data_IF_082951566740
#
_entry.id   IF_082951566740
#
_cell.length_a   1.000
_cell.length_b   1.000
_cell.length_c   1.000
_cell.angle_alpha   90.00
_cell.angle_beta   90.00
_cell.angle_gamma   90.00
#
_symmetry.space_group_name_H-M   'P 1'
#
loop_
_entity.id
_entity.type
_entity.pdbx_description
1 polymer ?
#
# COMPACT_ATOMS: atom_id res chain seq x y z
N UNK A 1 3.13 18.78 -0.94
CA UNK A 1 2.93 17.61 -1.28
C UNK A 1 1.49 17.39 -1.17
N UNK A 2 1.29 16.19 -2.70
CA UNK A 2 -0.33 16.17 -2.53
C UNK A 2 -0.72 15.54 -2.25
N UNK A 3 -1.64 14.87 -1.51
CA UNK A 3 -1.94 13.30 -0.93
C UNK A 3 -3.42 12.92 -1.77
N UNK A 4 -3.71 11.88 -1.57
CA UNK A 4 -4.79 11.25 -2.41
C UNK A 4 -5.16 10.20 -0.83
N UNK A 5 -6.58 10.23 -1.01
CA UNK A 5 -7.29 9.92 0.03
C UNK A 5 -7.45 7.77 -0.67
N UNK A 6 -7.05 7.00 0.29
CA UNK A 6 -7.38 5.39 -0.30
C UNK A 6 -7.76 4.57 0.83
N UNK A 7 -8.01 3.14 0.49
CA UNK A 7 -8.86 2.37 1.41
C UNK A 7 -6.98 1.45 1.93
N UNK A 8 -5.57 1.97 1.52
CA UNK A 8 -4.95 1.07 1.71
C UNK A 8 -4.44 1.31 3.37
N UNK A 9 -4.56 0.07 4.39
CA UNK A 9 -4.64 0.18 5.33
C UNK A 9 -3.21 -1.14 6.09
N UNK A 10 -3.25 -2.11 5.02
CA UNK A 10 -2.49 -3.10 5.55
C UNK A 10 -0.84 -3.03 4.87
N UNK A 11 -0.21 -2.85 5.69
CA UNK A 11 1.58 -2.81 5.90
C UNK A 11 1.93 -4.55 5.03
N UNK A 12 1.40 -5.18 5.24
CA UNK A 12 1.12 -6.74 4.60
C UNK A 12 0.95 -6.69 3.26
N UNK A 13 -0.09 -6.53 2.91
CA UNK A 13 -0.80 -6.15 1.59
C UNK A 13 0.26 -5.18 0.31
N UNK A 14 0.84 -3.81 1.19
CA UNK A 14 1.82 -3.06 0.67
C UNK A 14 2.97 -3.35 0.36
N UNK A 15 3.51 -4.70 1.74
CA UNK A 15 4.93 -5.05 0.80
C UNK A 15 4.28 -6.22 -0.26
N UNK A 16 3.58 -6.72 -0.01
CA UNK A 16 3.21 -8.20 -1.02
C UNK A 16 3.39 -7.36 -2.56
N UNK A 17 2.24 -6.18 -2.90
CA UNK A 17 2.21 -5.69 -4.10
C UNK A 17 3.81 -4.70 -4.42
N UNK A 18 4.30 -4.94 -3.61
CA UNK A 18 5.54 -3.94 -3.57
C UNK A 18 6.59 -5.48 -4.25
N UNK A 19 6.43 -6.27 -3.82
CA UNK A 19 7.27 -7.91 -4.29
C UNK A 19 6.68 -8.34 -5.59
N UNK A 20 5.45 -8.23 -5.92
CA UNK A 20 4.61 -8.02 -7.38
C UNK A 20 5.44 -7.93 -8.41
N UNK A 21 5.80 -6.11 -8.20
CA UNK A 21 6.25 -5.20 -9.14
C UNK A 21 7.98 -5.56 -8.97
N UNK A 22 8.34 -6.43 -8.00
CA UNK A 22 10.22 -6.44 -7.97
C UNK A 22 10.49 -5.75 -7.04
N UNK A 23 9.28 -4.25 -6.76
CA UNK A 23 10.40 -3.27 -6.24
C UNK A 23 10.73 -3.80 -4.76
N UNK A 24 11.31 -2.86 -3.64
CA UNK A 24 12.25 -3.13 -2.68
C UNK A 24 10.60 -2.90 -1.99
N UNK A 25 10.47 -3.67 -0.51
CA UNK A 25 9.32 -3.40 0.53
C UNK A 25 10.12 -2.54 1.34
N UNK A 26 8.68 -1.84 1.56
CA UNK A 26 8.59 -0.30 1.92
C UNK A 26 9.57 -0.96 3.63
N UNK A 27 9.95 0.15 4.34
CA UNK A 27 10.22 -0.02 5.78
C UNK A 27 9.27 1.58 6.56
N UNK A 28 8.66 1.05 7.78
CA UNK A 28 8.19 2.23 7.97
C UNK A 28 8.84 3.08 9.08
N UNK A 29 8.58 4.76 9.13
CA UNK A 29 9.92 5.27 8.75
C UNK A 29 9.01 6.57 9.38
N UNK A 30 9.22 6.41 11.04
CA UNK A 30 8.91 7.84 11.68
C UNK A 30 9.92 8.91 11.77
N UNK A 31 9.77 10.11 11.65
CA UNK A 31 10.20 11.09 11.86
C UNK A 31 11.11 11.48 11.12
N UNK A 32 10.17 11.82 10.11
CA UNK A 32 10.73 12.22 8.92
C UNK A 32 10.68 14.20 9.10
N UNK A 33 11.38 14.45 8.16
CA UNK A 33 11.28 16.20 8.40
C UNK A 33 10.34 16.51 9.21
N UNK A 34 10.97 17.05 10.07
CA UNK A 34 9.52 18.25 10.85
C UNK A 34 9.14 18.89 9.51
N UNK A 35 7.84 19.67 9.77
CA UNK A 35 6.92 19.74 8.52
C UNK A 35 6.94 19.14 7.69
N UNK A 36 7.09 17.89 7.10
CA UNK A 36 6.57 16.99 6.22
C UNK A 36 6.07 16.07 6.84
N UNK A 37 4.95 15.49 5.73
CA UNK A 37 4.08 14.91 6.30
C UNK A 37 4.24 13.21 6.37
N UNK A 38 5.64 12.84 5.53
CA UNK A 38 5.82 11.88 5.91
C UNK A 38 6.67 11.05 6.99
N UNK A 39 5.66 10.62 7.55
CA UNK A 39 5.49 9.60 8.85
C UNK A 39 4.34 8.24 7.91
N UNK A 40 5.33 7.72 7.92
CA UNK A 40 4.77 6.20 6.73
C UNK A 40 5.93 5.41 6.24
N UNK A 41 5.17 4.56 5.29
CA UNK A 41 5.35 3.78 4.40
C UNK A 41 6.35 4.24 3.20
N UNK A 42 7.69 4.21 2.77
CA UNK A 42 7.84 5.48 1.49
C UNK A 42 7.86 4.04 0.89
N UNK A 43 7.81 4.05 -0.66
CA UNK A 43 7.53 3.09 -1.70
C UNK A 43 8.31 3.93 -2.86
N UNK A 44 9.42 3.77 -3.66
CA UNK A 44 9.40 3.79 -4.58
C UNK A 44 9.44 3.18 -6.30
N UNK A 45 8.49 3.62 -6.50
CA UNK A 45 8.04 3.00 -7.96
C UNK A 45 8.56 3.47 -9.41
N UNK A 46 8.85 2.55 -9.89
CA UNK A 46 9.66 2.93 -11.24
C UNK A 46 9.43 3.95 -11.93
N UNK A 47 7.84 4.44 -12.33
CA UNK A 47 8.05 5.53 -13.19
C UNK A 47 7.49 6.94 -12.91
N UNK A 48 7.76 6.81 -11.42
CA UNK A 48 8.14 8.14 -10.64
C UNK A 48 9.08 8.29 -10.33
N UNK A 49 9.45 9.89 -10.24
CA UNK A 49 10.88 11.07 -9.81
C UNK A 49 11.10 10.27 -8.40
N UNK A 50 9.86 10.61 -7.35
CA UNK A 50 10.09 11.02 -6.02
C UNK A 50 9.34 9.46 -5.13
N UNK A 51 9.59 9.09 -3.98
CA UNK A 51 8.85 8.21 -3.47
C UNK A 51 7.61 8.44 -3.12
N UNK A 52 6.33 7.40 -3.06
CA UNK A 52 5.53 7.91 -2.10
C UNK A 52 5.42 7.58 -1.01
N UNK A 53 4.70 7.98 -0.18
CA UNK A 53 4.12 7.76 1.23
C UNK A 53 3.30 7.30 2.12
N UNK A 54 2.79 6.03 2.07
CA UNK A 54 1.84 5.47 2.75
C UNK A 54 1.32 5.61 3.80
N UNK A 55 0.15 6.68 4.54
CA UNK A 55 -0.05 6.39 5.77
C UNK A 55 -0.90 5.59 6.03
N UNK A 56 -0.59 3.97 6.07
CA UNK A 56 -1.73 3.18 6.64
C UNK A 56 -2.39 3.46 7.70
N UNK A 57 -2.26 4.54 8.50
CA UNK A 57 -3.23 4.40 9.45
C UNK A 57 -4.60 5.16 8.91
N UNK A 58 -4.34 5.60 7.92
CA UNK A 58 -5.67 7.15 7.69
C UNK A 58 -5.64 6.86 6.35
N UNK A 59 -5.39 5.90 5.74
CA UNK A 59 -5.19 5.69 4.09
C UNK A 59 -4.07 6.40 3.00
N UNK A 60 -4.42 7.55 3.68
CA UNK A 60 -3.51 8.47 2.14
C UNK A 60 -2.21 8.38 1.90
N UNK A 61 -2.20 8.59 0.55
CA UNK A 61 -1.13 8.62 -0.27
C UNK A 61 -0.85 10.12 -0.41
N UNK A 62 1.04 10.27 0.21
CA UNK A 62 1.38 11.42 -0.16
C UNK A 62 2.46 11.45 -1.37
N UNK A 63 2.69 12.16 -2.20
CA UNK A 63 3.45 12.30 -3.34
C UNK A 63 3.93 13.33 -4.02
N UNK A 64 4.96 13.69 -4.75
CA UNK A 64 5.24 14.62 -5.03
C UNK A 64 4.90 15.48 -6.19
N UNK A 65 4.43 16.71 -6.27
CA UNK A 65 3.73 17.31 -7.38
C UNK A 65 3.88 17.44 -8.78
N UNK A 66 5.56 17.37 -8.70
CA UNK A 66 6.36 16.95 -10.11
C UNK A 66 5.69 15.43 -10.59
N UNK A 67 5.39 14.51 -9.89
CA UNK A 67 4.31 13.29 -10.23
C UNK A 67 3.25 13.45 -10.36
N UNK A 68 2.68 14.54 -10.72
CA UNK A 68 1.74 14.70 -10.86
C UNK A 68 0.85 14.56 -12.33
N UNK A 69 2.01 14.55 -13.33
CA UNK A 69 1.34 14.54 -14.53
C UNK A 69 1.09 12.82 -15.17
N UNK A 70 0.20 13.24 -16.13
CA UNK A 70 -0.70 12.33 -16.59
C UNK A 70 -0.52 10.67 -16.03
N UNK A 71 1.04 10.73 -17.32
CA UNK A 71 1.46 9.41 -16.97
C UNK A 71 1.87 8.25 -15.57
N UNK A 72 2.28 9.51 -14.76
CA UNK A 72 3.17 9.35 -13.32
C UNK A 72 2.13 9.08 -12.80
N UNK A 73 0.78 9.97 -12.90
CA UNK A 73 -0.22 9.77 -11.88
C UNK A 73 -0.93 8.44 -12.44
N UNK A 74 -1.06 7.85 -13.54
CA UNK A 74 -1.55 6.77 -14.03
C UNK A 74 -0.43 5.95 -13.39
N UNK A 75 0.42 5.76 -13.40
CA UNK A 75 1.45 4.66 -12.78
C UNK A 75 1.30 4.53 -10.81
N UNK A 76 0.74 5.65 -10.45
CA UNK A 76 0.44 5.72 -9.10
C UNK A 76 -1.08 5.09 -8.83
N UNK A 77 -2.09 5.44 -9.69
CA UNK A 77 -3.32 5.16 -9.35
C UNK A 77 -3.01 3.32 -9.60
N UNK A 78 -2.50 2.85 -10.58
CA UNK A 78 -2.22 1.06 -10.78
C UNK A 78 -1.60 0.47 -9.74
N UNK A 79 -0.59 1.24 -9.12
CA UNK A 79 -0.08 0.64 -7.88
C UNK A 79 -1.25 0.74 -6.81
N UNK A 80 -1.72 1.75 -6.75
CA UNK A 80 -2.48 2.27 -5.42
C UNK A 80 -3.71 0.80 -5.75
N UNK A 81 -4.42 0.64 -6.95
CA UNK A 81 -5.02 -0.24 -7.25
C UNK A 81 -4.57 -1.78 -6.87
N UNK A 82 -3.41 -2.07 -7.63
CA UNK A 82 -2.75 -3.31 -6.78
C UNK A 82 -2.43 -3.78 -5.18
N UNK A 83 -2.45 -2.36 -4.40
CA UNK A 83 -2.46 -2.89 -2.82
C UNK A 83 -3.85 -2.98 -2.44
N UNK A 84 -4.64 -2.68 -2.80
CA UNK A 84 -6.09 -2.68 -2.94
C UNK A 84 -6.91 -3.87 -3.16
N UNK A 85 -6.20 -4.89 -4.27
CA UNK A 85 -6.52 -5.87 -4.68
C UNK A 85 -5.87 -6.98 -3.92
N UNK A 86 -4.52 -6.14 -3.47
CA UNK A 86 -4.22 -7.34 -2.48
C UNK A 86 -4.29 -7.58 -1.11
N UNK A 87 -4.86 -6.39 -0.93
CA UNK A 87 -5.12 -6.31 0.85
C UNK A 87 -6.58 -6.56 0.72
N UNK A 88 -7.39 -6.86 -0.17
CA UNK A 88 -8.94 -7.72 -0.30
C UNK A 88 -8.29 -9.21 -0.34
N UNK A 89 -7.53 -9.90 -1.05
CA UNK A 89 -7.11 -11.31 -1.07
C UNK A 89 -6.77 -11.42 0.45
N UNK A 90 -5.97 -11.20 0.71
CA UNK A 90 -5.30 -10.80 2.31
C UNK A 90 -6.43 -11.48 3.10
N UNK A 91 -7.48 -10.25 3.61
CA UNK A 91 -8.51 -10.38 4.18
C UNK A 91 -9.42 -11.58 4.02
N UNK A 92 -9.47 -11.46 2.36
CA UNK A 92 -10.46 -12.76 2.72
C UNK A 92 -9.76 -14.16 3.39
N UNK A 93 -8.91 -13.97 2.79
CA UNK A 93 -7.91 -15.21 3.61
C UNK A 93 -7.96 -15.76 4.63
N UNK A 94 -7.90 -14.51 5.17
CA UNK A 94 -7.90 -14.34 6.92
C UNK A 94 -9.30 -14.55 7.22
N UNK A 95 -10.14 -14.55 6.66
CA UNK A 95 -11.71 -14.79 7.18
C UNK A 95 -11.47 -16.04 6.60
N UNK A 96 -11.28 -16.30 5.96
CA UNK A 96 -11.69 -18.06 5.62
C UNK A 96 -10.70 -18.70 7.00
N UNK A 97 -9.77 -18.04 6.81
CA UNK A 97 -9.00 -19.01 7.97
C UNK A 97 -10.00 -19.35 9.14
N UNK A 98 -10.08 -17.91 9.55
CA UNK A 98 -11.06 -17.78 10.45
C UNK A 98 -12.02 -18.65 11.20
N UNK A 99 -12.65 -18.79 10.05
CA UNK A 99 -13.78 -19.97 10.24
C UNK A 99 -13.36 -21.31 10.34
N UNK A 100 -12.24 -21.16 9.46
CA UNK A 100 -12.10 -22.51 9.42
C UNK A 100 -12.21 -23.84 10.12
N UNK A 101 -11.92 -23.65 11.76
CA UNK A 101 -11.89 -24.35 12.52
C UNK A 101 -13.46 -24.65 12.77
N UNK A 102 -14.52 -23.84 12.57
CA UNK A 102 -15.46 -24.26 12.62
C UNK A 102 -16.51 -25.21 11.34
N UNK A 103 -15.83 -25.08 10.31
CA UNK A 103 -15.97 -26.19 9.26
C UNK A 103 -15.36 -27.33 9.39
N UNK A 104 -14.11 -27.17 9.72
CA UNK A 104 -13.45 -28.15 9.04
C UNK A 104 -13.87 -29.36 9.43
N UNK A 105 -14.39 -29.99 10.68
CA UNK A 105 -14.93 -31.36 11.01
C UNK A 105 -15.70 -31.85 10.18
N UNK A 106 -15.83 -30.98 9.26
CA UNK A 106 -16.97 -31.49 8.38
C UNK A 106 -16.31 -31.96 7.44
N UNK A 107 -15.69 -31.52 6.83
CA UNK A 107 -14.94 -32.03 6.00
C UNK A 107 -14.19 -33.99 6.19
N UNK A 108 -14.20 -33.86 7.31
CA UNK A 108 -13.99 -34.76 7.85
C UNK A 108 -14.48 -35.88 7.14
#
# INVERSE_FOLDING_TARGET
MLCLATSARDPAALAAACRELRLRPPQRQENVRPGTEACGWPVRLAGLRRPVVFDLRTGLVCYHPQDNAHERFACLMRFVRLVHVVQGRLRHARDFQGRRPASAPLAG
#
